data_IF_093327467377
#
_entry.id   IF_093327467377
#
_cell.length_a   1.000
_cell.length_b   1.000
_cell.length_c   1.000
_cell.angle_alpha   90.00
_cell.angle_beta   90.00
_cell.angle_gamma   90.00
#
_symmetry.space_group_name_H-M   'P 1'
#
loop_
_entity.id
_entity.type
_entity.pdbx_description
1 polymer ?
#
# COMPACT_ATOMS: atom_id res chain seq x y z
N UNK A 1 7.72 -12.05 -9.65
CA UNK A 1 7.63 -11.09 -9.97
C UNK A 1 6.62 -10.72 -10.43
N UNK A 2 6.34 -11.14 -12.03
CA UNK A 2 5.41 -10.87 -12.78
C UNK A 2 3.88 -10.07 -12.16
N UNK A 3 3.11 -10.80 -11.03
CA UNK A 3 2.21 -10.86 -10.50
C UNK A 3 2.02 -9.29 -10.03
N UNK A 4 2.98 -8.75 -9.24
CA UNK A 4 3.12 -7.99 -8.65
C UNK A 4 3.55 -6.35 -9.44
N UNK A 5 4.02 -6.36 -10.61
CA UNK A 5 4.19 -5.48 -11.31
C UNK A 5 3.05 -5.05 -12.32
N UNK A 6 1.82 -6.15 -12.65
CA UNK A 6 0.83 -6.31 -13.04
C UNK A 6 0.34 -5.76 -12.52
N UNK A 7 0.11 -5.57 -10.26
CA UNK A 7 -0.89 -5.12 -9.90
C UNK A 7 -0.34 -3.50 -9.93
N UNK A 8 0.99 -3.17 -9.68
CA UNK A 8 1.28 -1.98 -9.65
C UNK A 8 0.60 -1.17 -10.72
N UNK A 9 0.60 -1.82 -12.40
CA UNK A 9 0.09 -1.11 -13.53
C UNK A 9 -1.20 -0.70 -13.81
N UNK A 10 -1.93 -2.30 -13.02
CA UNK A 10 -3.42 -1.75 -12.76
C UNK A 10 -4.07 -0.52 -11.75
N UNK A 11 -2.95 -0.78 -10.84
CA UNK A 11 -3.38 0.40 -9.24
C UNK A 11 -3.62 2.14 -10.64
N UNK A 12 -2.53 2.14 -11.27
CA UNK A 12 -2.30 3.23 -12.19
C UNK A 12 -3.48 3.38 -13.12
N UNK A 13 -3.74 2.22 -13.54
CA UNK A 13 -5.07 2.11 -14.58
C UNK A 13 -6.17 2.61 -14.18
N UNK A 14 -6.48 2.18 -12.77
CA UNK A 14 -7.36 2.77 -11.99
C UNK A 14 -7.36 3.89 -11.48
N UNK A 15 -6.49 5.03 -11.79
CA UNK A 15 -6.39 6.12 -11.50
C UNK A 15 -6.15 6.03 -9.57
N UNK A 16 -5.55 4.63 -9.29
CA UNK A 16 -5.08 4.61 -7.48
C UNK A 16 -3.41 4.89 -7.75
N UNK A 17 -2.81 6.04 -6.77
CA UNK A 17 -1.82 6.05 -6.29
C UNK A 17 -0.29 4.19 -6.11
N UNK A 18 0.15 4.30 -6.89
CA UNK A 18 1.02 2.72 -6.60
C UNK A 18 1.73 2.68 -5.43
N UNK A 19 2.18 3.80 -4.72
CA UNK A 19 2.45 3.89 -4.01
C UNK A 19 1.51 3.37 -2.39
N UNK A 20 0.44 2.92 -2.78
CA UNK A 20 -0.81 2.58 -1.68
C UNK A 20 -0.36 0.68 -1.42
N UNK A 21 0.59 0.80 -2.45
CA UNK A 21 1.30 -0.96 -2.83
C UNK A 21 2.40 -1.15 -2.18
N UNK A 22 2.44 -2.42 -1.32
CA UNK A 22 3.88 -2.55 -1.40
C UNK A 22 3.26 -4.34 -1.13
N UNK A 23 4.86 -5.21 -1.19
CA UNK A 23 5.06 -6.37 -0.59
C UNK A 23 6.43 -6.43 0.15
N UNK A 24 6.42 -6.91 1.09
CA UNK A 24 7.29 -7.03 2.00
C UNK A 24 7.34 -9.14 2.78
N UNK A 25 8.55 -9.27 2.75
CA UNK A 25 8.70 -10.70 3.12
C UNK A 25 9.33 -11.00 4.11
N UNK A 26 8.23 -11.75 5.14
CA UNK A 26 8.86 -11.35 6.51
C UNK A 26 8.58 -13.07 6.86
N UNK A 27 9.58 -13.76 7.75
CA UNK A 27 9.95 -14.74 8.21
C UNK A 27 8.47 -14.59 10.06
N UNK A 28 8.65 -16.03 9.91
CA UNK A 28 7.90 -15.83 11.48
C UNK A 28 8.91 -15.45 13.14
N UNK A 29 10.33 -15.57 12.47
CA UNK A 29 11.58 -14.87 13.21
C UNK A 29 11.64 -13.67 13.03
N UNK A 30 10.69 -12.85 12.50
CA UNK A 30 11.36 -11.74 11.84
C UNK A 30 9.99 -10.08 12.27
N UNK A 31 9.77 -10.62 13.88
CA UNK A 31 8.76 -9.96 14.31
C UNK A 31 8.68 -8.15 14.00
N UNK A 32 9.83 -8.11 14.29
CA UNK A 32 10.33 -6.52 14.29
C UNK A 32 10.25 -6.06 12.78
N UNK A 33 10.71 -6.39 11.95
CA UNK A 33 10.63 -6.03 10.60
C UNK A 33 8.99 -6.37 9.96
N UNK A 34 8.25 -7.19 10.49
CA UNK A 34 6.94 -7.16 10.36
C UNK A 34 6.59 -5.76 10.69
N UNK A 35 6.76 -5.17 12.30
CA UNK A 35 6.32 -3.98 12.91
C UNK A 35 6.58 -3.31 11.90
N UNK A 36 8.00 -3.18 11.80
CA UNK A 36 8.10 -1.93 10.51
C UNK A 36 7.73 -1.66 9.48
N UNK A 37 7.70 -2.59 8.71
CA UNK A 37 6.40 -2.58 7.45
C UNK A 37 5.50 -2.43 7.46
N UNK A 38 4.60 -2.90 8.75
CA UNK A 38 3.40 -2.08 8.68
C UNK A 38 2.98 -0.69 9.12
N UNK A 39 4.58 -0.11 9.77
CA UNK A 39 4.23 1.43 10.05
C UNK A 39 5.10 2.31 9.22
N UNK A 40 5.71 2.07 8.02
CA UNK A 40 5.61 2.11 6.66
C UNK A 40 5.32 2.50 6.06
N UNK A 41 4.24 1.24 5.78
CA UNK A 41 2.95 1.39 4.58
C UNK A 41 2.01 2.23 5.26
N UNK A 42 1.73 2.33 6.58
CA UNK A 42 0.71 3.40 7.30
C UNK A 42 0.83 4.73 7.18
N UNK A 43 2.24 4.84 7.19
CA UNK A 43 2.17 6.11 7.50
C UNK A 43 2.63 7.01 5.94
N UNK A 44 3.09 6.01 4.68
CA UNK A 44 3.28 6.56 3.96
C UNK A 44 1.63 6.30 2.87
N UNK A 45 0.46 5.54 3.62
CA UNK A 45 -0.73 5.93 3.16
C UNK A 45 -1.74 6.75 3.40
N UNK A 46 -1.13 7.32 4.99
CA UNK A 46 -1.37 8.41 5.78
C UNK A 46 -0.92 9.94 5.19
N UNK A 47 0.30 9.92 4.59
CA UNK A 47 0.80 11.40 4.03
C UNK A 47 0.40 11.12 2.69
N UNK A 48 -0.45 9.97 1.90
CA UNK A 48 -1.21 10.26 0.44
C UNK A 48 -2.52 10.51 0.77
N UNK A 49 -2.74 10.72 1.99
CA UNK A 49 -4.77 11.30 2.37
C UNK A 49 -5.54 10.29 1.77
N UNK A 50 -6.68 10.20 2.39
CA UNK A 50 -7.90 9.65 1.83
C UNK A 50 -7.86 8.98 0.40
N UNK A 51 -8.64 7.75 -0.18
CA UNK A 51 -8.63 7.82 -1.70
C UNK A 51 -9.97 8.47 -1.99
N UNK A 52 -10.03 8.72 -3.03
CA UNK A 52 -11.40 9.74 -3.68
C UNK A 52 -12.36 9.29 -3.53
N UNK A 53 -12.37 7.63 -3.68
CA UNK A 53 -13.64 6.85 -3.91
C UNK A 53 -14.49 7.00 -1.68
N UNK A 54 -13.64 7.14 -0.88
CA UNK A 54 -14.07 7.38 0.46
C UNK A 54 -14.38 8.38 0.81
N UNK A 55 -13.72 9.81 0.24
CA UNK A 55 -13.43 11.29 0.63
C UNK A 55 -15.02 11.89 0.05
N UNK A 56 -15.84 10.90 -0.96
CA UNK A 56 -17.05 11.23 -1.51
C UNK A 56 -18.34 10.70 -0.80
N UNK A 57 -18.04 9.59 0.09
CA UNK A 57 -18.86 8.99 1.11
C UNK A 57 -18.59 9.33 2.28
N UNK A 58 -18.03 9.93 2.91
CA UNK A 58 -17.48 10.58 4.09
C UNK A 58 -18.02 11.98 4.51
N UNK A 59 -18.78 12.75 3.20
CA UNK A 59 -19.12 14.02 3.42
C UNK A 59 -20.94 13.76 2.98
#
# INVERSE_FOLDING_TARGET
MARSEMITSLLEDFGIDPQRFQITWVSSAEPDKFVAAVKQVTERVKNLGPHKSEAAHAA
#
